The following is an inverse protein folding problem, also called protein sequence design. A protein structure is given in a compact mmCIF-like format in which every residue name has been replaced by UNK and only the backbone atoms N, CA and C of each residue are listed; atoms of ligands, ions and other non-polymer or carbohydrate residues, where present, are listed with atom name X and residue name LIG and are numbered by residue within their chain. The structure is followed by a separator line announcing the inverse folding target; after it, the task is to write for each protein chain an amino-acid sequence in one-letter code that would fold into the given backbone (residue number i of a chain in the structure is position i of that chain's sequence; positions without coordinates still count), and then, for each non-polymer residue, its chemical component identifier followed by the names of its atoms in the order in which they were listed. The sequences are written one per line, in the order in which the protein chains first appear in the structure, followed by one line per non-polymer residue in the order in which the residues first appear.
data_IF_814772986716
#
_entry.id   IF_814772986716
#
_cell.length_a   1.000
_cell.length_b   1.000
_cell.length_c   1.000
_cell.angle_alpha   90.00
_cell.angle_beta   90.00
_cell.angle_gamma   90.00
#
_symmetry.space_group_name_H-M   'P 1'
#
loop_
_entity.id
_entity.type
_entity.pdbx_description
1 polymer ?
#
# COMPACT_ATOMS: atom_id res chain seq x y z
N UNK A 1 -48.91 20.34 39.54
CA UNK A 1 -48.69 19.09 39.78
C UNK A 1 -47.46 18.33 38.91
N UNK A 2 -45.73 19.40 39.29
CA UNK A 2 -45.00 18.96 37.93
C UNK A 2 -44.93 17.52 37.74
N UNK A 3 -45.10 16.77 37.06
CA UNK A 3 -44.34 15.21 36.94
C UNK A 3 -43.95 15.33 35.73
N UNK A 4 -42.21 15.24 36.76
CA UNK A 4 -41.06 15.34 35.78
C UNK A 4 -41.46 13.44 35.55
N UNK A 5 -41.64 13.17 34.42
CA UNK A 5 -41.17 11.90 33.57
C UNK A 5 -39.92 12.05 32.25
N UNK A 6 -38.71 12.36 33.47
CA UNK A 6 -37.60 12.06 32.89
C UNK A 6 -37.17 10.60 32.96
N UNK A 7 -37.62 9.89 31.17
CA UNK A 7 -37.22 8.62 31.94
C UNK A 7 -36.42 8.21 30.18
N UNK A 8 -34.97 8.67 30.79
CA UNK A 8 -34.11 7.56 30.17
C UNK A 8 -33.93 6.96 28.90
N UNK A 9 -34.46 7.90 27.72
CA UNK A 9 -33.68 7.49 26.14
C UNK A 9 -32.35 7.98 25.41
N UNK A 10 -31.49 7.88 26.52
CA UNK A 10 -30.32 7.63 25.96
C UNK A 10 -30.17 6.59 25.53
N UNK A 11 -30.87 6.32 24.25
CA UNK A 11 -30.20 5.81 22.59
C UNK A 11 -28.75 6.38 22.80
N UNK A 12 -27.89 5.64 22.87
CA UNK A 12 -26.71 5.54 22.62
C UNK A 12 -26.81 5.52 20.90
N UNK A 13 -27.08 6.48 20.58
CA UNK A 13 -26.64 6.43 19.23
C UNK A 13 -25.13 6.16 18.62
N UNK A 14 -25.39 4.53 18.82
CA UNK A 14 -23.93 3.98 18.48
C UNK A 14 -23.82 4.23 16.83
N UNK A 15 -23.20 5.81 16.51
CA UNK A 15 -22.80 5.95 15.16
C UNK A 15 -22.06 5.29 14.98
N UNK A 16 -22.20 3.55 14.69
CA UNK A 16 -21.49 2.87 13.89
C UNK A 16 -21.34 3.84 12.33
N UNK A 17 -20.28 4.45 12.02
CA UNK A 17 -20.70 5.11 10.54
C UNK A 17 -20.41 3.26 9.87
N UNK A 18 -20.99 3.28 8.89
CA UNK A 18 -21.05 2.17 7.95
C UNK A 18 -19.82 2.41 7.43
N UNK A 19 -18.79 0.96 7.83
CA UNK A 19 -17.63 0.52 7.74
C UNK A 19 -17.55 0.07 5.93
N UNK A 20 -17.86 0.73 5.39
CA UNK A 20 -17.66 0.54 3.86
C UNK A 20 -16.45 0.08 3.29
N UNK A 21 -16.05 -1.18 3.53
CA UNK A 21 -14.79 -1.89 3.44
C UNK A 21 -14.61 -1.88 1.31
N UNK A 22 -13.89 -0.42 1.18
CA UNK A 22 -13.47 -0.58 -0.37
C UNK A 22 -12.49 -0.96 -0.86
N UNK A 23 -13.01 -2.32 -1.20
CA UNK A 23 -11.85 -3.42 -1.91
C UNK A 23 -11.01 -2.57 -3.18
N UNK A 24 -9.84 -1.66 -3.41
CA UNK A 24 -8.89 -1.16 -4.29
C UNK A 24 -8.08 -2.75 -5.13
N UNK A 25 -8.65 -3.03 -6.20
CA UNK A 25 -7.85 -3.91 -7.13
C UNK A 25 -6.71 -2.93 -7.30
N UNK A 26 -5.62 -4.07 -6.90
CA UNK A 26 -4.20 -3.49 -7.07
C UNK A 26 -3.95 -4.00 -8.89
N UNK A 27 -3.87 -3.06 -10.20
CA UNK A 27 -3.61 -3.20 -11.20
C UNK A 27 -2.19 -4.70 -11.18
N UNK A 28 -2.30 -5.69 -12.19
CA UNK A 28 -1.14 -6.82 -12.37
C UNK A 28 0.06 -6.13 -12.49
N UNK A 29 0.09 -5.23 -12.84
CA UNK A 29 1.42 -4.76 -13.63
C UNK A 29 2.27 -4.53 -12.74
N UNK A 30 1.46 -3.69 -11.58
CA UNK A 30 2.23 -3.39 -10.50
C UNK A 30 2.72 -4.11 -9.38
N UNK A 31 1.99 -5.55 -9.44
CA UNK A 31 2.26 -7.11 -8.94
C UNK A 31 3.35 -7.54 -9.30
N UNK A 32 3.98 -7.25 -10.87
CA UNK A 32 5.10 -8.09 -11.60
C UNK A 32 6.41 -7.69 -10.98
N UNK A 33 7.22 -8.66 -10.62
CA UNK A 33 8.69 -8.44 -10.03
C UNK A 33 9.46 -9.13 -10.81
N UNK A 34 9.76 -8.66 -12.01
CA UNK A 34 10.90 -8.80 -12.80
C UNK A 34 12.27 -9.67 -12.27
N UNK A 35 12.19 -11.35 -11.86
CA UNK A 35 13.68 -11.25 -11.63
C UNK A 35 15.04 -10.87 -12.52
N UNK A 36 15.96 -10.27 -11.36
CA UNK A 36 17.49 -10.01 -12.29
C UNK A 36 17.78 -11.60 -12.65
N UNK A 37 19.10 -11.90 -13.44
CA UNK A 37 19.78 -12.53 -13.76
C UNK A 37 20.74 -12.67 -12.86
N UNK A 38 21.83 -13.53 -12.69
CA UNK A 38 22.77 -13.57 -11.55
C UNK A 38 23.96 -13.02 -12.20
N UNK A 39 24.73 -11.88 -11.98
CA UNK A 39 25.36 -10.86 -13.21
C UNK A 39 26.52 -11.34 -13.10
N UNK A 40 27.38 -11.53 -14.18
CA UNK A 40 28.73 -12.19 -14.54
C UNK A 40 29.14 -11.24 -14.69
N UNK A 41 30.39 -11.86 -13.55
CA UNK A 41 31.52 -10.60 -12.91
C UNK A 41 33.04 -11.20 -13.18
N UNK A 42 33.77 -10.71 -14.07
CA UNK A 42 34.89 -10.89 -14.28
C UNK A 42 36.29 -9.30 -14.22
N UNK A 43 35.22 -8.28 -14.33
CA UNK A 43 35.87 -7.02 -14.30
C UNK A 43 35.43 -6.05 -13.26
N UNK A 44 35.91 -4.99 -12.88
CA UNK A 44 35.76 -3.99 -12.17
C UNK A 44 34.54 -3.24 -12.37
N UNK A 45 34.76 -2.96 -14.06
CA UNK A 45 33.56 -2.35 -15.22
C UNK A 45 32.29 -2.91 -14.88
N UNK A 46 32.43 -4.74 -14.80
CA UNK A 46 31.21 -5.37 -14.60
C UNK A 46 30.63 -5.41 -13.28
N UNK A 47 31.32 -5.26 -11.90
CA UNK A 47 30.62 -4.98 -10.95
C UNK A 47 29.96 -3.67 -10.88
N UNK A 48 30.35 -2.55 -11.05
CA UNK A 48 29.88 -1.29 -11.36
C UNK A 48 28.73 -1.42 -12.44
N UNK A 49 28.38 -2.04 -13.39
CA UNK A 49 27.11 -2.17 -14.36
C UNK A 49 26.36 -2.67 -13.59
N UNK A 50 26.63 -4.29 -12.84
CA UNK A 50 25.75 -5.18 -12.10
C UNK A 50 25.20 -4.37 -10.68
N UNK A 51 25.78 -3.51 -10.08
CA UNK A 51 25.22 -2.55 -9.18
C UNK A 51 24.54 -1.32 -9.78
N UNK A 52 24.76 -0.67 -10.85
CA UNK A 52 23.77 -0.02 -11.75
C UNK A 52 22.40 -0.58 -12.20
N UNK A 53 22.23 -1.87 -12.93
CA UNK A 53 21.41 -2.58 -13.31
C UNK A 53 20.76 -2.78 -11.73
N UNK A 54 21.23 -3.60 -10.37
CA UNK A 54 20.33 -3.92 -9.58
C UNK A 54 19.40 -2.89 -9.10
N UNK A 55 20.59 -1.29 -8.58
CA UNK A 55 20.05 -0.25 -8.22
C UNK A 55 18.76 0.65 -8.98
N UNK A 56 18.95 0.10 -10.41
CA UNK A 56 17.82 0.97 -11.06
C UNK A 56 16.75 0.23 -10.71
N UNK A 57 16.96 -1.21 -10.69
CA UNK A 57 15.23 -2.36 -10.30
C UNK A 57 14.94 -2.04 -9.18
N UNK A 58 15.46 -1.60 -8.43
CA UNK A 58 15.01 -1.38 -7.15
C UNK A 58 14.20 0.00 -6.80
N UNK A 59 14.93 1.01 -7.28
CA UNK A 59 14.28 2.19 -7.34
C UNK A 59 12.94 1.55 -7.81
N UNK A 60 12.59 1.51 -9.45
CA UNK A 60 11.88 1.00 -9.86
C UNK A 60 10.34 0.26 -9.18
N UNK A 61 10.80 -0.64 -8.08
CA UNK A 61 9.79 -1.44 -6.96
C UNK A 61 9.38 -0.38 -6.13
N UNK A 62 10.69 0.64 -5.33
CA UNK A 62 9.88 1.48 -4.86
C UNK A 62 9.11 2.17 -5.21
N UNK A 63 9.00 2.56 -6.76
CA UNK A 63 7.80 3.87 -6.81
C UNK A 63 6.87 2.63 -7.55
N UNK A 64 6.92 1.59 -7.47
CA UNK A 64 6.23 0.57 -7.78
C UNK A 64 4.91 0.81 -6.34
N UNK A 65 5.36 0.50 -5.18
CA UNK A 65 5.15 0.23 -3.91
C UNK A 65 4.49 1.43 -3.48
N UNK A 66 5.26 2.87 -4.32
CA UNK A 66 4.28 4.06 -3.68
C UNK A 66 3.06 4.35 -4.55
N UNK A 67 2.98 3.69 -5.71
CA UNK A 67 1.60 3.69 -6.78
C UNK A 67 0.72 2.85 -6.01
N UNK A 68 0.93 1.73 -5.56
CA UNK A 68 0.36 0.79 -5.23
C UNK A 68 -0.60 1.28 -3.33
N UNK A 69 0.59 2.12 -2.97
CA UNK A 69 -0.05 2.91 -1.87
C UNK A 69 -1.10 3.85 -1.96
N UNK A 70 -0.92 4.83 -2.97
CA UNK A 70 -1.70 5.78 -3.16
C UNK A 70 -3.12 5.45 -3.89
N UNK A 71 -3.26 4.32 -4.76
CA UNK A 71 -4.75 3.71 -4.82
C UNK A 71 -5.55 3.53 -3.69
N UNK A 72 -5.40 3.31 -2.21
CA UNK A 72 -6.13 2.87 -0.66
C UNK A 72 -5.82 4.47 -0.44
N UNK A 73 -5.44 5.32 -0.96
CA UNK A 73 -5.50 7.01 -0.42
C UNK A 73 -6.68 7.47 -1.21
#
# INVERSE_FOLDING_TARGET
MLWLTGCGSKTQIQVVKDVKIVKVQVPAELLELKTLPKPYVNSEIEILNAYSMLFYHYKQCVIQMGKIKELGE
#
